data_IF_936861974412
#
_entry.id   IF_936861974412
#
_cell.length_a   1.000
_cell.length_b   1.000
_cell.length_c   1.000
_cell.angle_alpha   90.00
_cell.angle_beta   90.00
_cell.angle_gamma   90.00
#
_symmetry.space_group_name_H-M   'P 1'
#
loop_
_entity.id
_entity.type
_entity.pdbx_description
1 polymer ?
#
# COMPACT_ATOMS: atom_id res chain seq x y z
N UNK A 1 30.34 17.46 -39.72
CA UNK A 1 29.50 17.13 -40.64
C UNK A 1 28.38 16.81 -39.59
N UNK A 2 27.22 17.83 -39.37
CA UNK A 2 26.22 17.45 -38.29
C UNK A 2 25.16 16.76 -39.08
N UNK A 3 24.75 15.41 -38.39
CA UNK A 3 23.46 14.46 -38.72
C UNK A 3 22.54 15.26 -38.14
N UNK A 4 21.69 15.39 -38.97
CA UNK A 4 20.14 15.80 -38.69
C UNK A 4 19.82 14.50 -38.77
N UNK A 5 19.18 14.45 -37.37
CA UNK A 5 18.24 13.27 -37.21
C UNK A 5 16.58 13.96 -37.54
N UNK A 6 16.40 13.08 -38.47
CA UNK A 6 15.02 13.14 -39.19
C UNK A 6 14.26 12.66 -38.00
N UNK A 7 13.11 13.31 -37.10
CA UNK A 7 12.08 12.18 -36.54
C UNK A 7 11.22 11.80 -37.62
N UNK A 8 10.78 11.01 -38.07
CA UNK A 8 9.72 10.52 -39.22
C UNK A 8 8.88 11.10 -38.32
N UNK A 9 8.15 12.04 -38.92
CA UNK A 9 6.59 12.43 -39.08
C UNK A 9 5.79 11.89 -38.75
N UNK A 10 5.23 10.83 -38.02
CA UNK A 10 3.85 10.02 -38.19
C UNK A 10 2.71 11.24 -38.54
N UNK A 11 2.25 10.38 -39.64
CA UNK A 11 1.17 11.39 -40.61
C UNK A 11 -0.18 11.52 -39.66
N UNK A 12 -0.26 13.09 -39.73
CA UNK A 12 -0.96 13.07 -38.77
C UNK A 12 -2.59 12.54 -39.27
N UNK A 13 -2.71 11.80 -40.16
CA UNK A 13 -3.54 11.16 -40.73
C UNK A 13 -4.08 9.83 -39.91
N UNK A 14 -3.23 9.22 -38.85
CA UNK A 14 -3.62 8.17 -37.43
C UNK A 14 -3.85 8.58 -36.56
N UNK A 15 -4.60 9.58 -36.44
CA UNK A 15 -4.84 10.00 -34.92
C UNK A 15 -6.08 10.58 -35.62
N UNK A 16 -7.36 10.31 -34.83
CA UNK A 16 -8.70 10.53 -34.99
C UNK A 16 -8.46 12.27 -33.57
N UNK A 17 -9.06 13.08 -34.26
CA UNK A 17 -8.95 14.54 -33.35
C UNK A 17 -9.73 14.47 -31.95
N UNK A 18 -10.96 13.59 -32.10
CA UNK A 18 -11.54 13.25 -30.87
C UNK A 18 -10.91 12.32 -29.98
N UNK A 19 -10.30 11.67 -29.77
CA UNK A 19 -9.31 10.20 -29.35
C UNK A 19 -8.04 11.22 -29.23
N UNK A 20 -7.07 12.40 -29.72
CA UNK A 20 -6.23 12.98 -29.22
C UNK A 20 -7.05 13.93 -28.13
N UNK A 21 -7.85 14.62 -28.28
CA UNK A 21 -8.96 15.61 -27.44
C UNK A 21 -9.55 14.69 -25.91
N UNK A 22 -10.30 13.20 -26.18
CA UNK A 22 -10.46 12.99 -24.78
C UNK A 22 -8.86 11.98 -24.18
N UNK A 23 -7.52 12.28 -25.13
CA UNK A 23 -6.83 11.47 -24.10
C UNK A 23 -5.65 12.83 -23.72
N UNK A 24 -5.93 14.01 -23.88
CA UNK A 24 -5.52 15.43 -23.17
C UNK A 24 -6.52 15.28 -22.08
N UNK A 25 -7.84 15.68 -22.24
CA UNK A 25 -8.76 15.61 -21.21
C UNK A 25 -8.10 14.60 -19.80
N UNK A 26 -7.88 13.46 -20.71
CA UNK A 26 -7.85 12.32 -19.67
C UNK A 26 -6.10 12.51 -18.64
N UNK A 27 -5.17 13.36 -19.31
CA UNK A 27 -4.09 13.53 -18.98
C UNK A 27 -4.01 14.86 -18.29
N UNK A 28 -5.07 15.18 -18.32
CA UNK A 28 -5.61 16.84 -17.57
C UNK A 28 -5.99 16.49 -16.78
N UNK A 29 -6.95 15.65 -16.10
CA UNK A 29 -7.67 14.86 -14.86
C UNK A 29 -6.62 13.64 -14.50
N UNK A 30 -5.63 13.24 -14.77
CA UNK A 30 -4.85 12.53 -14.32
C UNK A 30 -3.52 13.72 -12.91
N UNK A 31 -3.59 14.86 -14.10
CA UNK A 31 -2.21 15.54 -13.43
C UNK A 31 -3.14 15.89 -12.03
N UNK A 32 -3.91 16.59 -12.92
CA UNK A 32 -5.20 17.00 -11.23
C UNK A 32 -5.62 15.90 -10.34
N UNK A 33 -4.75 14.52 -10.52
CA UNK A 33 -5.58 13.47 -9.38
C UNK A 33 -6.47 12.68 -9.44
N UNK A 34 -7.63 13.39 -10.17
CA UNK A 34 -9.00 12.72 -10.58
C UNK A 34 -9.23 11.41 -11.53
N UNK A 35 -8.16 10.46 -10.84
CA UNK A 35 -7.94 8.94 -11.35
C UNK A 35 -9.19 9.06 -11.69
N UNK A 36 -10.34 8.96 -11.21
CA UNK A 36 -11.93 8.67 -11.73
C UNK A 36 -12.12 9.47 -13.14
N UNK A 37 -12.13 10.25 -12.91
CA UNK A 37 -12.28 11.18 -14.32
C UNK A 37 -11.39 10.38 -15.77
N UNK A 38 -10.20 10.96 -15.22
CA UNK A 38 -9.12 10.71 -16.25
C UNK A 38 -8.88 9.03 -16.75
N UNK A 39 -9.77 7.80 -15.94
CA UNK A 39 -10.17 6.56 -16.51
C UNK A 39 -11.27 6.82 -17.26
N UNK A 40 -12.30 7.50 -17.14
CA UNK A 40 -13.16 7.51 -18.19
C UNK A 40 -12.41 8.23 -19.47
N UNK A 41 -12.23 9.12 -19.40
CA UNK A 41 -11.39 9.90 -20.79
C UNK A 41 -10.57 8.64 -21.43
N UNK A 42 -9.62 7.98 -20.60
CA UNK A 42 -8.30 6.83 -21.24
C UNK A 42 -9.16 5.63 -21.67
N UNK A 43 -10.71 5.34 -21.02
CA UNK A 43 -10.99 3.97 -21.53
C UNK A 43 -11.48 4.64 -22.79
N UNK A 44 -11.96 5.58 -23.09
CA UNK A 44 -12.74 5.91 -24.83
C UNK A 44 -11.31 6.32 -25.76
N UNK A 45 -10.30 5.76 -25.69
CA UNK A 45 -9.14 6.33 -26.23
C UNK A 45 -8.05 4.99 -26.13
N UNK A 46 -8.21 3.75 -25.76
CA UNK A 46 -7.90 2.71 -25.92
C UNK A 46 -7.11 2.23 -27.13
N UNK A 47 -7.52 3.01 -28.04
CA UNK A 47 -6.70 2.38 -28.98
C UNK A 47 -5.34 3.42 -29.46
N UNK A 48 -4.87 4.08 -28.33
CA UNK A 48 -3.71 4.81 -28.34
C UNK A 48 -2.64 3.72 -27.83
N UNK A 49 -3.23 2.61 -26.59
CA UNK A 49 -2.13 1.48 -26.03
C UNK A 49 -0.73 1.43 -27.03
N UNK A 50 -1.36 1.17 -28.43
CA UNK A 50 -0.40 0.64 -29.16
C UNK A 50 0.43 1.85 -29.81
N UNK A 51 0.01 2.95 -29.88
CA UNK A 51 0.33 4.16 -30.63
C UNK A 51 1.35 5.31 -29.65
N UNK A 52 0.98 4.96 -28.30
CA UNK A 52 2.18 6.08 -27.51
C UNK A 52 2.22 5.66 -26.58
N UNK A 53 3.51 5.66 -26.32
CA UNK A 53 4.38 5.09 -25.36
C UNK A 53 3.92 5.26 -23.82
N UNK A 54 3.79 6.49 -23.41
CA UNK A 54 3.09 6.92 -21.92
C UNK A 54 1.94 6.71 -22.28
N UNK A 55 1.11 6.14 -22.81
CA UNK A 55 -0.65 6.03 -22.45
C UNK A 55 -0.67 4.87 -21.51
N UNK A 56 -0.32 3.51 -21.70
CA UNK A 56 -0.51 2.17 -21.33
C UNK A 56 -0.27 3.10 -19.39
N UNK A 57 1.30 3.43 -19.07
CA UNK A 57 1.86 4.05 -17.89
C UNK A 57 0.59 4.60 -17.18
N UNK A 58 0.41 5.74 -18.06
CA UNK A 58 -0.70 6.14 -16.85
C UNK A 58 -2.18 5.52 -16.75
N UNK A 59 -2.53 5.17 -17.65
CA UNK A 59 -3.81 4.11 -17.61
C UNK A 59 -3.50 2.95 -16.55
N UNK A 60 -2.51 2.34 -16.41
CA UNK A 60 -2.28 1.66 -15.59
C UNK A 60 -2.12 2.61 -14.33
N UNK A 61 -1.55 2.96 -13.93
CA UNK A 61 -1.07 3.65 -12.53
C UNK A 61 -2.18 4.66 -12.19
N UNK A 62 -3.38 5.40 -13.14
CA UNK A 62 -5.29 5.45 -12.54
C UNK A 62 -5.98 4.32 -12.25
N UNK A 63 -5.59 3.06 -13.02
CA UNK A 63 -6.75 2.14 -12.45
C UNK A 63 -5.92 1.59 -11.14
N UNK A 64 -4.60 1.50 -10.65
CA UNK A 64 -4.21 1.11 -9.34
C UNK A 64 -4.59 2.21 -8.50
N UNK A 65 -4.58 3.78 -9.02
CA UNK A 65 -5.09 4.85 -7.67
C UNK A 65 -6.54 5.12 -7.90
N UNK A 66 -7.73 4.42 -8.85
CA UNK A 66 -8.63 4.25 -8.28
C UNK A 66 -8.70 2.83 -7.91
N UNK A 67 -8.30 2.59 -6.90
CA UNK A 67 -8.40 0.95 -6.36
C UNK A 67 -8.75 0.29 -7.15
N UNK A 68 -8.39 -0.31 -8.54
CA UNK A 68 -9.13 -1.31 -9.40
C UNK A 68 -7.56 -2.31 -10.13
N UNK A 69 -6.77 -2.48 -8.93
CA UNK A 69 -5.31 -3.48 -9.13
C UNK A 69 -5.65 -4.42 -10.20
N UNK A 70 -7.18 -5.68 -9.96
CA UNK A 70 -7.47 -6.33 -10.49
C UNK A 70 -7.22 -6.22 -12.40
N UNK A 71 -7.93 -4.78 -12.70
CA UNK A 71 -7.93 -4.35 -13.92
C UNK A 71 -6.74 -3.67 -14.51
N UNK A 72 -5.71 -3.44 -13.74
CA UNK A 72 -4.53 -3.02 -14.19
C UNK A 72 -3.63 -4.31 -14.40
N UNK A 73 -3.80 -5.16 -13.65
CA UNK A 73 -3.06 -6.84 -13.55
C UNK A 73 -3.27 -7.19 -15.77
N UNK A 74 -5.12 -7.32 -15.57
CA UNK A 74 -5.43 -8.08 -17.11
C UNK A 74 -4.94 -7.03 -18.14
N UNK A 75 -4.69 -5.39 -18.18
CA UNK A 75 -4.10 -4.48 -19.55
C UNK A 75 -2.99 -4.96 -18.95
N UNK A 76 -2.07 -5.27 -17.97
CA UNK A 76 -0.54 -5.73 -18.48
C UNK A 76 -0.38 -6.71 -18.78
N UNK A 77 -1.24 -7.86 -18.22
CA UNK A 77 -0.93 -9.11 -19.31
C UNK A 77 -1.47 -9.18 -20.51
N UNK A 78 -2.19 -8.88 -21.09
CA UNK A 78 -2.65 -8.33 -22.54
C UNK A 78 -1.70 -7.50 -23.40
N UNK A 79 -0.92 -6.75 -22.67
CA UNK A 79 0.43 -6.38 -23.30
C UNK A 79 1.75 -6.31 -22.64
N UNK A 80 1.28 -7.54 -22.21
CA UNK A 80 3.40 -8.44 -21.83
C UNK A 80 4.39 -8.09 -22.57
N UNK A 81 3.71 -8.46 -23.90
CA UNK A 81 4.78 -8.19 -25.08
C UNK A 81 5.25 -7.03 -26.13
N UNK A 82 4.79 -6.07 -25.56
CA UNK A 82 4.60 -4.34 -25.91
C UNK A 82 5.88 -3.77 -25.22
N UNK A 83 7.05 -3.11 -25.87
CA UNK A 83 7.80 -1.98 -25.61
C UNK A 83 7.36 -0.87 -24.54
N UNK A 84 6.49 -0.81 -24.78
CA UNK A 84 5.20 0.32 -23.74
C UNK A 84 5.16 -0.24 -22.75
N UNK A 85 5.55 -1.28 -22.17
CA UNK A 85 4.44 -2.15 -20.78
C UNK A 85 6.41 -2.21 -20.09
N UNK A 86 7.08 -1.64 -20.63
CA UNK A 86 8.23 -2.28 -19.69
C UNK A 86 8.67 -0.02 -18.69
N UNK A 87 8.23 -0.54 -17.91
CA UNK A 87 8.14 0.88 -17.02
C UNK A 87 8.03 -0.17 -15.28
N UNK A 88 8.91 0.56 -14.39
CA UNK A 88 8.96 -0.03 -13.68
C UNK A 88 7.84 -0.37 -12.20
N UNK A 89 6.79 0.66 -12.51
CA UNK A 89 5.43 0.26 -11.72
C UNK A 89 4.45 -1.02 -12.68
N UNK A 90 4.58 -1.39 -13.73
CA UNK A 90 4.43 -2.77 -14.29
C UNK A 90 5.39 -3.53 -13.29
N UNK A 91 6.57 -3.73 -13.44
CA UNK A 91 6.81 -4.95 -12.80
C UNK A 91 6.48 -5.05 -11.15
N UNK A 92 6.88 -3.60 -10.61
CA UNK A 92 5.54 -3.99 -8.82
C UNK A 92 4.40 -4.19 -9.09
N UNK A 93 3.54 -4.31 -9.61
CA UNK A 93 1.90 -4.76 -10.22
C UNK A 93 2.28 -6.57 -9.98
N UNK A 94 2.82 -6.67 -11.63
CA UNK A 94 3.06 -8.10 -11.90
C UNK A 94 3.92 -8.99 -10.38
N UNK A 95 4.45 -8.51 -10.13
CA UNK A 95 5.59 -9.27 -8.97
C UNK A 95 4.01 -9.48 -8.17
N UNK A 96 3.35 -8.48 -7.60
CA UNK A 96 2.42 -8.77 -6.25
C UNK A 96 1.21 -9.31 -6.84
N UNK A 97 0.66 -9.42 -8.12
CA UNK A 97 -0.11 -10.68 -8.52
C UNK A 97 0.13 -12.00 -8.28
N UNK A 98 1.85 -11.46 -9.08
CA UNK A 98 2.43 -13.31 -8.76
C UNK A 98 2.45 -13.41 -7.40
N UNK A 99 3.02 -12.65 -6.63
CA UNK A 99 2.76 -13.48 -5.04
C UNK A 99 1.57 -13.38 -4.39
N UNK A 100 0.60 -12.87 -4.88
CA UNK A 100 -0.43 -13.32 -4.52
C UNK A 100 -1.30 -14.71 -5.40
N UNK A 101 -0.83 -15.11 -6.24
CA UNK A 101 -1.54 -16.60 -6.95
C UNK A 101 -0.15 -17.58 -6.59
N UNK A 102 0.61 -17.47 -5.44
CA UNK A 102 1.85 -18.08 -4.91
C UNK A 102 2.41 -18.43 -5.70
N UNK A 103 2.96 -17.89 -7.08
CA UNK A 103 3.82 -18.38 -8.48
C UNK A 103 5.22 -17.26 -7.85
N UNK A 104 5.87 -17.57 -6.77
CA UNK A 104 7.38 -17.11 -6.83
C UNK A 104 7.92 -17.03 -7.41
N UNK A 105 8.09 -18.47 -8.54
CA UNK A 105 9.22 -18.02 -9.89
C UNK A 105 8.89 -16.94 -10.60
N UNK A 106 8.00 -16.78 -10.84
CA UNK A 106 7.26 -15.11 -12.06
C UNK A 106 7.24 -14.27 -11.27
N UNK A 107 7.29 -14.17 -10.20
CA UNK A 107 7.68 -13.25 -9.33
C UNK A 107 9.03 -12.45 -9.23
N UNK A 108 9.94 -13.77 -8.84
CA UNK A 108 11.69 -13.45 -9.27
C UNK A 108 12.22 -13.16 -10.61
N UNK A 109 11.57 -13.24 -12.07
CA UNK A 109 11.51 -13.41 -12.48
C UNK A 109 11.32 -11.86 -13.30
N UNK A 110 10.00 -11.65 -12.83
CA UNK A 110 9.67 -10.11 -12.91
C UNK A 110 10.94 -8.94 -11.81
N UNK A 111 11.02 -9.57 -10.57
CA UNK A 111 12.14 -9.07 -10.21
C UNK A 111 12.97 -8.70 -10.61
N UNK A 112 13.64 -9.81 -11.10
CA UNK A 112 14.65 -9.62 -12.06
C UNK A 112 14.93 -8.44 -13.57
N UNK A 113 13.75 -8.45 -14.00
CA UNK A 113 13.48 -8.01 -15.25
C UNK A 113 13.54 -6.12 -14.48
N UNK A 114 13.24 -6.19 -13.04
CA UNK A 114 12.90 -4.82 -12.81
C UNK A 114 14.17 -4.13 -11.96
N UNK A 115 15.70 -4.90 -12.02
CA UNK A 115 17.00 -4.03 -11.59
C UNK A 115 17.11 -2.99 -12.71
N UNK A 116 16.92 -2.80 -13.61
CA UNK A 116 17.65 -1.55 -14.57
C UNK A 116 16.69 -0.60 -14.06
N UNK A 117 16.11 -0.41 -13.12
CA UNK A 117 15.53 0.73 -12.48
C UNK A 117 15.63 0.85 -10.79
N UNK A 118 16.62 0.20 -10.58
CA UNK A 118 16.68 0.13 -9.13
C UNK A 118 17.64 1.25 -8.46
N UNK A 119 18.49 1.83 -9.53
CA UNK A 119 19.53 3.21 -9.31
C UNK A 119 18.96 4.02 -9.20
N UNK A 120 17.46 4.10 -9.83
CA UNK A 120 17.00 5.78 -10.10
C UNK A 120 16.38 6.16 -8.72
N UNK A 121 16.06 5.71 -7.70
CA UNK A 121 15.72 5.95 -6.51
C UNK A 121 15.98 5.45 -5.47
N UNK A 122 16.51 5.28 -3.97
CA UNK A 122 16.86 4.83 -3.11
C UNK A 122 15.55 4.27 -2.65
N UNK A 123 14.25 4.27 -2.22
CA UNK A 123 13.48 3.66 -2.16
C UNK A 123 13.13 2.76 -2.95
N UNK A 124 13.54 2.68 -4.39
CA UNK A 124 13.19 1.99 -5.57
C UNK A 124 14.09 0.52 -5.14
N UNK A 125 15.69 1.03 -4.28
CA UNK A 125 16.70 0.06 -3.88
C UNK A 125 16.57 -0.81 -2.77
N UNK A 126 15.22 -0.22 -2.16
CA UNK A 126 14.73 -0.79 -0.83
C UNK A 126 13.80 -1.85 -1.21
N UNK A 127 13.20 -1.73 -1.96
CA UNK A 127 11.80 -2.11 -2.94
C UNK A 127 12.61 -3.90 -3.37
N UNK A 128 13.26 -3.21 -3.77
CA UNK A 128 14.29 -4.34 -4.72
C UNK A 128 14.59 -5.27 -3.83
N UNK A 129 15.24 -5.16 -2.70
CA UNK A 129 16.55 -6.03 -1.97
C UNK A 129 15.39 -6.72 -1.29
N UNK A 130 14.32 -5.87 -0.71
CA UNK A 130 13.57 -6.69 0.17
C UNK A 130 12.48 -7.54 -0.32
N UNK A 131 11.97 -7.12 -1.86
CA UNK A 131 11.20 -8.44 -2.17
C UNK A 131 11.95 -9.47 -2.49
N UNK A 132 13.30 -9.36 -2.81
CA UNK A 132 13.98 -10.12 -3.13
C UNK A 132 14.60 -11.30 -1.74
N UNK A 133 13.99 -10.70 -1.02
CA UNK A 133 14.55 -11.78 0.22
C UNK A 133 13.10 -12.26 0.64
N UNK A 134 12.24 -11.85 0.66
CA UNK A 134 10.83 -12.05 0.94
C UNK A 134 10.61 -13.17 -0.31
N UNK A 135 10.85 -13.30 -1.42
CA UNK A 135 10.72 -14.17 -2.61
C UNK A 135 11.19 -15.42 -2.20
N UNK A 136 12.81 -15.07 -1.84
CA UNK A 136 13.45 -16.20 -1.07
C UNK A 136 13.14 -16.84 -0.43
N UNK A 137 12.64 -16.34 0.84
CA UNK A 137 12.25 -16.64 2.32
C UNK A 137 10.83 -17.84 1.80
N UNK A 138 10.07 -17.10 0.98
CA UNK A 138 8.90 -18.16 0.59
C UNK A 138 9.09 -19.12 -0.17
N UNK A 139 10.37 -19.23 -1.27
CA UNK A 139 10.57 -20.61 -2.17
C UNK A 139 11.65 -21.32 -0.96
N UNK A 140 12.24 -21.34 -0.37
CA UNK A 140 13.36 -21.84 0.31
C UNK A 140 13.05 -22.39 1.70
N UNK A 141 11.93 -21.34 2.43
CA UNK A 141 11.84 -21.54 4.08
C UNK A 141 13.56 -21.14 4.64
N UNK A 142 13.93 -20.52 4.37
CA UNK A 142 15.27 -19.52 4.98
C UNK A 142 15.52 -18.67 4.74
N UNK A 143 16.23 -17.89 6.02
CA UNK A 143 15.99 -16.29 5.73
C UNK A 143 17.71 -16.04 4.63
N UNK A 144 17.83 -15.09 3.91
CA UNK A 144 18.73 -14.98 2.89
C UNK A 144 20.45 -14.75 3.64
N UNK A 145 21.30 -15.48 3.04
CA UNK A 145 22.67 -14.53 3.73
C UNK A 145 23.17 -13.22 2.38
N UNK A 146 23.94 -12.76 3.00
CA UNK A 146 24.44 -11.54 2.42
C UNK A 146 23.41 -10.64 1.92
N UNK A 147 22.65 -10.14 2.26
CA UNK A 147 21.59 -9.13 2.09
C UNK A 147 22.08 -7.85 2.49
N UNK A 148 21.23 -6.66 1.64
CA UNK A 148 21.37 -5.47 1.87
C UNK A 148 20.63 -5.09 3.67
N UNK A 149 21.62 -4.38 4.32
CA UNK A 149 20.89 -3.68 5.39
C UNK A 149 20.46 -1.91 5.02
N UNK A 150 19.53 -2.22 5.58
CA UNK A 150 18.55 -0.35 5.56
C UNK A 150 18.37 -0.08 6.81
N UNK A 151 18.92 -0.50 7.82
CA UNK A 151 18.96 -0.12 9.37
C UNK A 151 17.28 -0.79 9.71
N UNK A 152 16.39 -0.31 10.38
CA UNK A 152 15.09 -0.81 11.22
C UNK A 152 13.80 -1.29 9.93
N UNK A 153 14.25 -1.01 8.17
CA UNK A 153 13.25 -1.46 7.22
C UNK A 153 14.06 -2.71 7.32
N UNK A 154 15.03 -2.85 7.49
CA UNK A 154 16.07 -4.62 7.36
C UNK A 154 14.93 -5.22 8.46
N UNK A 155 15.66 -4.62 9.72
CA UNK A 155 14.92 -5.49 10.82
C UNK A 155 13.38 -5.74 10.88
N UNK A 156 12.40 -4.82 10.24
CA UNK A 156 11.36 -5.28 10.10
C UNK A 156 11.14 -6.15 9.44
N UNK A 157 11.65 -6.47 8.28
CA UNK A 157 11.19 -7.41 7.17
C UNK A 157 11.63 -8.79 7.57
N UNK A 158 12.71 -8.73 8.16
CA UNK A 158 13.47 -10.24 8.99
C UNK A 158 12.96 -10.63 9.82
N UNK A 159 12.22 -9.62 10.45
CA UNK A 159 11.33 -10.04 12.22
C UNK A 159 10.35 -10.81 11.39
N UNK A 160 9.77 -10.05 10.09
CA UNK A 160 8.43 -10.64 9.72
C UNK A 160 8.77 -12.39 8.43
N UNK A 161 9.97 -11.98 8.18
CA UNK A 161 10.81 -13.67 7.37
C UNK A 161 11.03 -14.68 8.54
N UNK A 162 11.47 -14.35 9.87
CA UNK A 162 11.36 -14.92 10.46
C UNK A 162 10.27 -15.91 11.40
N UNK A 163 9.02 -15.38 11.50
CA UNK A 163 7.90 -15.19 11.66
C UNK A 163 7.24 -16.26 10.73
N UNK A 164 7.37 -16.24 9.51
CA UNK A 164 6.70 -16.91 8.54
C UNK A 164 7.28 -18.32 8.38
N UNK A 165 8.57 -18.36 8.40
CA UNK A 165 9.08 -19.63 8.67
C UNK A 165 9.38 -20.58 10.01
N UNK A 166 8.70 -19.73 11.23
CA UNK A 166 8.28 -19.84 12.19
C UNK A 166 9.65 -20.29 13.13
N UNK A 167 10.73 -19.16 13.28
CA UNK A 167 12.17 -19.26 13.60
C UNK A 167 11.80 -19.15 15.27
N UNK A 168 12.61 -19.66 15.79
CA UNK A 168 12.96 -19.52 17.85
C UNK A 168 12.97 -18.61 18.20
N UNK A 169 13.57 -17.48 17.19
CA UNK A 169 14.03 -16.53 17.59
C UNK A 169 13.20 -15.14 16.64
N UNK A 170 11.68 -15.47 16.61
CA UNK A 170 10.74 -14.33 16.52
C UNK A 170 10.51 -14.09 17.40
N UNK A 171 10.37 -14.13 18.62
CA UNK A 171 9.82 -13.09 20.22
C UNK A 171 11.16 -12.25 20.06
N UNK A 172 12.42 -12.13 20.37
CA UNK A 172 13.61 -11.49 20.63
C UNK A 172 13.46 -10.59 19.31
N UNK A 173 13.12 -10.77 17.97
CA UNK A 173 13.00 -10.02 17.59
C UNK A 173 11.78 -9.05 16.95
N UNK A 174 10.82 -9.43 17.37
CA UNK A 174 10.02 -8.52 17.80
C UNK A 174 10.02 -7.51 19.01
N UNK A 175 10.70 -7.95 20.23
CA UNK A 175 11.19 -7.25 21.11
C UNK A 175 11.75 -6.21 20.68
N UNK A 176 13.17 -6.64 19.66
CA UNK A 176 13.95 -5.39 19.20
C UNK A 176 13.57 -4.19 18.70
N UNK A 177 12.48 -4.58 17.82
CA UNK A 177 11.58 -3.85 17.43
C UNK A 177 10.56 -2.66 17.83
N UNK A 178 9.99 -3.28 19.12
CA UNK A 178 9.49 -2.51 20.17
C UNK A 178 9.97 -1.29 21.38
N UNK A 179 11.02 -2.19 21.56
CA UNK A 179 11.79 -1.65 22.67
C UNK A 179 13.10 -0.36 21.95
N UNK A 180 12.81 -0.53 20.50
CA UNK A 180 13.73 0.45 19.32
C UNK A 180 13.68 2.00 20.05
N UNK A 181 14.32 2.83 20.63
CA UNK A 181 13.68 4.22 20.74
C UNK A 181 14.08 5.06 19.52
N UNK A 182 14.89 4.35 18.31
CA UNK A 182 15.11 5.20 17.40
C UNK A 182 13.83 5.93 16.46
N UNK A 183 12.34 5.25 16.83
CA UNK A 183 11.36 5.81 16.26
C UNK A 183 10.16 5.08 16.82
N UNK A 184 8.79 5.67 16.53
CA UNK A 184 7.58 5.01 16.85
C UNK A 184 7.10 3.73 16.53
N UNK A 185 7.71 2.45 17.29
CA UNK A 185 7.33 1.25 16.49
C UNK A 185 5.77 0.24 17.11
N UNK A 186 5.14 1.14 17.89
CA UNK A 186 4.45 0.81 18.71
C UNK A 186 3.68 0.07 17.48
N UNK A 187 3.61 0.06 16.41
CA UNK A 187 2.27 -0.73 15.69
C UNK A 187 2.64 -2.20 15.50
N UNK A 188 4.18 -2.81 15.93
CA UNK A 188 4.86 -3.77 15.94
C UNK A 188 4.58 -4.84 16.80
N UNK A 189 3.61 -4.10 18.35
CA UNK A 189 3.24 -4.61 19.39
C UNK A 189 2.26 -5.49 18.53
N UNK A 190 0.83 -4.83 17.79
CA UNK A 190 0.04 -5.73 17.47
C UNK A 190 0.55 -7.21 16.44
N UNK A 191 1.49 -6.78 15.88
CA UNK A 191 1.93 -8.15 15.16
C UNK A 191 2.68 -9.33 16.07
N UNK A 192 3.43 -8.66 17.13
CA UNK A 192 4.28 -9.23 18.40
C UNK A 192 2.65 -10.03 19.50
N UNK A 193 2.07 -8.83 19.09
CA UNK A 193 0.24 -10.03 19.67
C UNK A 193 -0.35 -11.00 19.35
N UNK A 194 -0.43 -10.61 17.80
CA UNK A 194 -0.54 -11.79 17.07
C UNK A 194 -0.05 -13.37 16.91
N UNK A 195 1.18 -12.98 17.06
CA UNK A 195 2.51 -13.92 17.08
C UNK A 195 2.18 -15.09 18.28
N UNK A 196 1.87 -13.92 19.67
CA UNK A 196 1.68 -14.59 20.69
C UNK A 196 0.60 -15.57 20.85
N UNK A 197 -0.28 -15.21 20.11
CA UNK A 197 -1.90 -15.77 20.47
C UNK A 197 -1.69 -17.11 19.44
N UNK A 198 -1.25 -16.89 18.47
CA UNK A 198 -0.83 -17.82 17.23
C UNK A 198 -0.27 -18.89 17.73
N UNK A 199 0.68 -18.90 18.91
CA UNK A 199 1.42 -19.68 19.71
C UNK A 199 0.88 -19.61 21.33
N UNK A 200 -0.21 -20.07 21.30
CA UNK A 200 -1.21 -20.12 22.68
C UNK A 200 -0.56 -19.41 23.80
N UNK A 201 0.59 -18.18 23.60
CA UNK A 201 0.82 -17.51 24.56
C UNK A 201 0.26 -16.74 25.41
N UNK A 202 -0.86 -17.04 25.76
CA UNK A 202 -2.25 -16.02 25.64
C UNK A 202 -1.83 -14.80 27.13
N UNK A 203 -0.99 -15.54 27.91
CA UNK A 203 -0.43 -15.22 29.54
C UNK A 203 0.38 -13.89 28.94
N UNK A 204 1.25 -14.33 28.25
CA UNK A 204 1.89 -13.12 27.98
C UNK A 204 1.37 -11.98 26.80
N UNK A 205 0.60 -12.45 25.78
CA UNK A 205 0.05 -11.51 25.26
C UNK A 205 -1.31 -10.47 26.33
N UNK A 206 -1.48 -11.15 27.64
CA UNK A 206 -1.95 -10.13 28.35
C UNK A 206 -1.02 -8.94 29.27
N UNK A 207 0.27 -10.02 29.05
CA UNK A 207 0.95 -8.70 30.16
C UNK A 207 1.45 -7.35 29.17
N UNK A 208 1.66 -7.87 27.72
CA UNK A 208 1.71 -6.79 26.89
C UNK A 208 0.67 -5.93 26.73
N UNK A 209 -0.40 -6.43 26.67
CA UNK A 209 -1.73 -4.89 26.35
C UNK A 209 -1.70 -4.22 28.03
N UNK A 210 -1.08 -4.81 28.75
CA UNK A 210 -1.33 -4.11 30.24
C UNK A 210 -0.88 -3.12 30.53
N UNK A 211 0.06 -2.85 29.51
CA UNK A 211 1.18 -1.78 29.27
C UNK A 211 0.67 -0.72 27.91
N UNK A 212 -0.69 -0.58 27.08
CA UNK A 212 -1.06 -0.22 26.45
C UNK A 212 -2.17 0.77 27.11
N UNK A 213 -2.09 2.14 26.65
CA UNK A 213 -2.79 3.17 26.98
C UNK A 213 -3.88 3.55 25.89
N UNK A 214 -5.40 3.08 26.45
CA UNK A 214 -5.95 3.49 25.49
C UNK A 214 -6.25 4.73 24.90
N UNK A 215 -6.01 5.50 25.59
CA UNK A 215 -6.14 7.50 25.48
C UNK A 215 -5.15 7.75 24.25
N UNK A 216 -3.25 6.97 24.71
CA UNK A 216 -2.38 7.67 23.72
C UNK A 216 -2.25 6.77 22.54
N UNK A 217 -2.66 5.47 22.71
CA UNK A 217 -2.02 4.89 21.85
C UNK A 217 -2.86 4.76 20.37
N UNK A 218 -2.04 4.32 19.14
CA UNK A 218 -2.86 3.89 18.03
C UNK A 218 -4.58 3.12 18.11
N UNK A 219 -5.05 3.68 17.17
CA UNK A 219 -6.45 2.67 16.67
C UNK A 219 -6.11 1.33 16.92
N UNK A 220 -4.93 0.83 16.38
CA UNK A 220 -4.22 -0.57 15.76
C UNK A 220 -4.60 -1.38 17.82
N UNK A 221 -3.68 -0.55 18.36
CA UNK A 221 -3.21 -0.93 19.85
C UNK A 221 -4.46 -0.80 20.67
N UNK A 222 -5.19 0.24 20.41
CA UNK A 222 -6.36 0.60 21.42
C UNK A 222 -7.33 -1.06 20.99
N UNK A 223 -7.60 -1.29 19.65
CA UNK A 223 -8.17 -2.04 18.94
C UNK A 223 -7.61 -3.90 19.66
N UNK A 224 -6.27 -3.80 19.34
CA UNK A 224 -5.43 -5.17 19.72
C UNK A 224 -5.87 -5.57 21.35
N UNK A 225 -5.90 -4.45 22.37
CA UNK A 225 -5.80 -4.23 23.88
C UNK A 225 -7.44 -4.92 23.86
N UNK A 226 -8.56 -4.20 23.32
CA UNK A 226 -9.95 -4.44 23.42
C UNK A 226 -10.08 -6.12 22.74
N UNK A 227 -9.65 -6.55 21.87
CA UNK A 227 -9.44 -8.06 21.59
C UNK A 227 -9.08 -8.76 22.96
N UNK A 228 -8.21 -8.45 23.25
CA UNK A 228 -7.19 -9.51 24.39
C UNK A 228 -8.60 -8.99 25.98
N UNK A 229 -8.71 -8.12 26.37
CA UNK A 229 -9.50 -8.00 27.58
C UNK A 229 -10.76 -8.46 27.09
N UNK A 230 -11.28 -8.61 25.96
CA UNK A 230 -12.48 -9.65 25.91
C UNK A 230 -12.28 -10.72 25.14
N UNK A 231 -11.12 -11.60 25.12
CA UNK A 231 -11.08 -13.28 24.74
C UNK A 231 -11.29 -13.13 23.29
N UNK A 232 -11.27 -11.91 22.57
CA UNK A 232 -11.74 -12.13 20.88
C UNK A 232 -10.35 -12.64 20.48
N UNK A 233 -9.20 -13.64 20.63
CA UNK A 233 -8.23 -13.83 19.96
C UNK A 233 -8.10 -14.22 18.48
N UNK A 234 -9.31 -15.09 18.39
CA UNK A 234 -9.62 -15.04 16.51
C UNK A 234 -9.55 -13.97 16.14
N UNK A 235 -10.02 -12.87 16.30
CA UNK A 235 -9.83 -11.58 15.58
C UNK A 235 -8.45 -11.07 14.85
N UNK A 236 -7.74 -11.26 15.47
CA UNK A 236 -5.84 -11.05 15.21
C UNK A 236 -5.47 -12.17 13.75
N UNK A 237 -5.97 -13.37 13.82
CA UNK A 237 -5.66 -14.51 12.72
C UNK A 237 -6.60 -13.63 11.62
N UNK A 238 -7.61 -13.20 11.78
CA UNK A 238 -8.99 -13.00 10.74
C UNK A 238 -8.49 -11.95 9.68
N UNK A 239 -7.57 -11.08 10.49
CA UNK A 239 -7.03 -9.68 9.52
C UNK A 239 -5.71 -9.26 9.35
N UNK A 240 -4.73 -10.68 9.67
CA UNK A 240 -3.04 -10.96 9.89
C UNK A 240 -2.52 -11.97 10.54
N UNK A 241 -1.92 -12.81 9.30
CA UNK A 241 -0.92 -13.60 9.66
C UNK A 241 0.29 -14.01 9.10
N UNK A 242 1.22 -14.32 10.03
CA UNK A 242 2.71 -14.31 9.66
C UNK A 242 2.51 -15.43 8.89
N UNK A 243 1.67 -16.41 8.73
CA UNK A 243 1.86 -17.97 7.85
C UNK A 243 1.51 -17.39 6.41
N UNK A 244 0.86 -16.55 6.32
CA UNK A 244 0.52 -15.80 4.99
C UNK A 244 1.31 -14.95 4.69
N UNK A 245 1.93 -15.08 3.27
CA UNK A 245 3.17 -14.10 2.96
C UNK A 245 2.60 -12.83 2.02
N UNK A 246 1.15 -13.44 1.40
CA UNK A 246 0.54 -11.98 1.37
C UNK A 246 0.14 -10.72 2.35
N UNK A 247 0.20 -11.17 3.45
CA UNK A 247 -0.33 -10.55 4.75
C UNK A 247 1.19 -9.65 5.12
N UNK A 248 2.46 -10.60 4.81
CA UNK A 248 3.58 -9.83 4.94
C UNK A 248 3.53 -8.94 4.14
N UNK A 249 3.62 -9.33 2.78
CA UNK A 249 4.11 -8.24 1.64
C UNK A 249 3.40 -7.00 1.61
N UNK A 250 1.97 -7.53 1.93
CA UNK A 250 1.07 -6.08 2.40
C UNK A 250 1.65 -5.26 3.08
N UNK A 251 1.73 -5.47 4.51
CA UNK A 251 2.66 -4.55 5.79
C UNK A 251 3.83 -4.10 5.01
N UNK A 252 4.76 -4.61 4.24
CA UNK A 252 6.03 -3.99 3.75
C UNK A 252 5.44 -3.03 2.68
N UNK A 253 4.45 -3.15 1.80
CA UNK A 253 3.97 -2.30 0.95
C UNK A 253 3.38 -0.99 1.44
N UNK A 254 2.81 -1.39 2.87
CA UNK A 254 2.26 -0.29 4.11
C UNK A 254 3.80 1.08 4.18
N UNK A 255 4.38 -0.30 4.94
CA UNK A 255 5.55 0.64 4.76
C UNK A 255 6.40 1.74 4.17
N UNK A 256 6.38 1.09 2.78
CA UNK A 256 7.22 1.83 1.79
C UNK A 256 5.67 3.24 1.49
N UNK A 257 4.49 3.02 1.27
CA UNK A 257 3.42 4.27 1.42
C UNK A 257 4.09 5.17 2.21
N UNK A 258 4.22 4.47 3.62
CA UNK A 258 4.38 5.26 4.93
C UNK A 258 5.57 6.07 4.36
N UNK A 259 6.64 5.92 4.32
CA UNK A 259 8.22 6.31 3.87
C UNK A 259 7.31 7.70 2.17
N UNK A 260 6.39 7.45 1.53
CA UNK A 260 6.32 8.22 0.73
C UNK A 260 5.24 9.24 1.11
N UNK A 261 4.28 9.13 2.21
CA UNK A 261 3.43 10.28 2.72
C UNK A 261 4.12 11.25 3.61
N UNK A 262 5.31 10.72 3.85
CA UNK A 262 6.18 11.59 4.94
C UNK A 262 6.75 12.37 4.39
N UNK A 263 6.82 12.11 2.89
CA UNK A 263 7.75 13.44 2.16
C UNK A 263 6.60 13.90 1.41
N UNK A 264 5.76 13.62 1.38
CA UNK A 264 4.61 14.32 0.83
C UNK A 264 4.19 13.90 -0.64
N UNK A 265 4.59 12.72 -0.72
CA UNK A 265 4.33 12.18 -2.44
C UNK A 265 3.22 11.11 -1.72
N UNK A 266 2.04 11.72 -2.00
CA UNK A 266 0.73 11.21 -1.73
C UNK A 266 0.36 10.54 -2.85
N UNK A 267 0.52 10.43 -4.09
CA UNK A 267 0.31 10.12 -5.39
C UNK A 267 1.03 8.18 -5.06
N UNK A 268 2.54 8.24 -4.87
CA UNK A 268 2.66 7.12 -4.65
C UNK A 268 2.47 6.10 -3.32
N UNK A 269 2.74 7.17 -2.26
CA UNK A 269 1.82 6.82 -1.20
C UNK A 269 0.23 5.58 -1.36
N UNK A 270 -0.45 5.91 -2.09
CA UNK A 270 -1.61 5.33 -2.30
C UNK A 270 -1.87 4.55 -3.33
N UNK A 271 -0.65 4.64 -4.19
CA UNK A 271 0.34 3.47 -4.91
C UNK A 271 0.40 2.69 -4.49
N UNK A 272 1.35 2.31 -3.35
CA UNK A 272 1.57 1.04 -2.67
C UNK A 272 0.20 1.04 -1.40
N UNK A 273 -0.36 1.60 -1.19
CA UNK A 273 -1.52 1.18 0.04
C UNK A 273 -2.30 0.47 -0.95
N UNK A 274 -2.90 0.90 -2.47
CA UNK A 274 -3.96 -0.27 -3.15
C UNK A 274 -3.41 -1.32 -3.42
N UNK A 275 -1.93 -1.63 -3.86
CA UNK A 275 -1.40 -2.69 -3.92
C UNK A 275 -1.75 -3.24 -2.50
N UNK A 276 -1.48 -2.90 -1.43
CA UNK A 276 -1.05 -3.50 -0.15
C UNK A 276 -2.55 -4.16 0.37
N UNK A 277 -3.53 -2.74 -0.03
CA UNK A 277 -4.92 -3.72 0.06
C UNK A 277 -5.43 -4.69 -0.84
N UNK A 278 -4.88 -4.59 -2.17
CA UNK A 278 -4.77 -5.99 -3.05
C UNK A 278 -4.74 -7.39 -2.76
N UNK A 279 -3.23 -7.32 -1.37
CA UNK A 279 -3.12 -8.88 -1.26
C UNK A 279 -3.59 -9.13 0.35
N UNK A 280 -3.96 -7.94 0.96
CA UNK A 280 -4.70 -7.98 2.21
C UNK A 280 -5.46 -7.21 2.25
N UNK A 281 -6.95 -7.18 2.01
CA UNK A 281 -7.97 -6.61 2.35
C UNK A 281 -8.84 -6.72 3.50
N UNK A 282 -8.57 -7.85 4.36
CA UNK A 282 -8.85 -7.42 5.84
C UNK A 282 -8.48 -6.53 6.98
N UNK A 283 -7.21 -5.54 6.28
CA UNK A 283 -5.97 -5.19 7.56
C UNK A 283 -7.05 -3.45 6.89
N UNK A 284 -8.02 -3.47 7.59
CA UNK A 284 -8.87 -2.26 7.07
C UNK A 284 -8.19 -1.03 7.59
N UNK A 285 -7.29 -0.96 8.60
CA UNK A 285 -6.62 -0.10 9.19
C UNK A 285 -5.86 0.55 8.09
N UNK A 286 -4.94 0.19 6.95
CA UNK A 286 -4.48 0.76 6.23
C UNK A 286 -5.11 1.90 5.57
N UNK A 287 -6.91 1.89 5.49
CA UNK A 287 -7.32 2.19 4.78
C UNK A 287 -7.67 4.24 5.77
N UNK A 288 -6.85 3.96 6.79
CA UNK A 288 -6.87 5.39 7.50
C UNK A 288 -5.81 6.25 6.84
N UNK A 289 -4.72 5.46 6.40
CA UNK A 289 -3.30 6.18 6.36
C UNK A 289 -3.98 6.62 4.11
N UNK A 290 -4.67 5.61 4.01
CA UNK A 290 -5.30 6.26 2.88
C UNK A 290 -6.41 7.69 2.92
N UNK A 291 -7.01 7.92 3.90
CA UNK A 291 -7.72 8.94 4.52
C UNK A 291 -6.81 9.75 5.14
N UNK A 292 -6.06 9.36 5.33
CA UNK A 292 -4.71 10.68 5.94
C UNK A 292 -4.12 11.68 4.86
N UNK A 293 -4.05 10.63 3.77
CA UNK A 293 -3.28 11.22 2.85
C UNK A 293 -4.26 12.39 1.55
N UNK A 294 -5.53 11.99 1.57
CA UNK A 294 -6.25 12.64 0.78
C UNK A 294 -6.52 13.86 1.53
N UNK A 295 -6.93 14.13 2.67
CA UNK A 295 -6.96 14.58 3.80
C UNK A 295 -6.00 15.85 3.92
N UNK A 296 -4.67 15.18 4.34
CA UNK A 296 -3.35 16.06 3.70
C UNK A 296 -3.41 16.92 2.27
N UNK A 297 -3.77 16.14 1.22
CA UNK A 297 -4.26 16.99 -0.14
C UNK A 297 -5.48 17.91 -0.58
N UNK A 298 -6.32 18.18 0.92
CA UNK A 298 -7.20 18.76 0.73
C UNK A 298 -8.37 18.22 -0.03
N UNK A 299 -8.28 16.91 -0.38
CA UNK A 299 -9.42 16.09 -1.40
C UNK A 299 -10.39 15.56 0.07
N UNK A 300 -11.45 16.25 0.44
CA UNK A 300 -12.36 16.02 1.13
C UNK A 300 -13.18 15.36 1.06
N UNK A 301 -14.03 14.76 -0.68
CA UNK A 301 -14.74 14.36 -1.17
C UNK A 301 -14.08 12.97 -1.51
N UNK A 302 -12.57 12.34 -1.67
CA UNK A 302 -12.47 11.21 -1.32
C UNK A 302 -11.87 10.62 0.18
N UNK A 303 -11.62 11.84 1.02
CA UNK A 303 -11.44 11.47 2.73
C UNK A 303 -13.08 10.59 2.94
N UNK A 304 -14.10 11.63 2.63
CA UNK A 304 -15.53 11.15 2.60
C UNK A 304 -16.25 9.87 2.20
N UNK A 305 -15.68 9.37 1.02
CA UNK A 305 -15.72 8.35 0.21
C UNK A 305 -14.92 7.13 1.20
N UNK A 306 -13.68 7.10 1.88
CA UNK A 306 -13.22 6.03 2.53
C UNK A 306 -13.56 5.87 3.95
N UNK A 307 -14.02 7.03 4.46
CA UNK A 307 -14.71 7.07 5.61
C UNK A 307 -16.02 6.07 5.58
N UNK A 308 -16.78 5.93 4.53
CA UNK A 308 -17.78 5.19 4.39
C UNK A 308 -17.82 4.14 4.71
N UNK A 309 -16.37 2.95 4.48
CA UNK A 309 -15.71 1.92 5.51
C UNK A 309 -15.74 1.54 6.60
N UNK A 310 -15.63 2.66 7.18
CA UNK A 310 -15.58 2.40 8.63
C UNK A 310 -17.07 2.40 9.24
N UNK A 311 -17.25 1.02 9.66
CA UNK A 311 -18.63 0.94 10.51
C UNK A 311 -18.77 1.23 11.65
N UNK A 312 -20.15 1.30 12.48
CA UNK A 312 -20.45 1.43 13.82
C UNK A 312 -19.93 0.08 14.52
N UNK A 313 -19.94 -0.34 13.97
CA UNK A 313 -19.94 -1.75 15.02
C UNK A 313 -18.42 -2.08 15.28
N UNK A 314 -17.63 -1.06 13.99
CA UNK A 314 -15.68 -1.33 14.78
C UNK A 314 -15.44 -0.29 15.86
N UNK A 315 -15.99 -0.17 16.60
CA UNK A 315 -16.19 0.86 17.90
C UNK A 315 -14.48 2.19 17.62
N UNK A 316 -13.23 1.79 17.26
CA UNK A 316 -12.19 2.49 17.15
C UNK A 316 -11.95 3.27 15.57
N UNK A 317 -12.44 2.58 14.78
CA UNK A 317 -12.61 3.03 13.28
C UNK A 317 -13.60 3.93 13.03
N UNK A 318 -14.96 3.17 14.14
CA UNK A 318 -15.82 4.71 13.62
C UNK A 318 -15.12 6.16 14.29
N UNK A 319 -15.26 6.01 15.83
CA UNK A 319 -14.40 6.92 16.22
C UNK A 319 -13.33 7.91 15.16
N UNK A 320 -12.55 7.47 14.70
CA UNK A 320 -12.02 7.89 13.51
C UNK A 320 -12.02 8.33 12.78
N UNK A 321 -13.09 7.79 12.18
CA UNK A 321 -14.16 8.06 10.96
C UNK A 321 -15.03 9.93 11.66
N UNK A 322 -15.55 9.83 12.60
CA UNK A 322 -16.05 10.70 13.17
C UNK A 322 -15.39 12.01 13.49
N UNK A 323 -13.89 11.79 13.89
CA UNK A 323 -13.07 12.40 13.81
C UNK A 323 -12.80 13.43 12.85
N UNK A 324 -12.57 12.58 11.75
CA UNK A 324 -11.92 13.01 10.11
C UNK A 324 -13.19 14.04 10.06
N UNK A 325 -14.27 13.08 9.87
CA UNK A 325 -15.52 14.07 9.39
C UNK A 325 -15.49 15.81 10.15
N UNK A 326 -15.00 15.37 11.35
CA UNK A 326 -15.73 16.93 12.66
C UNK A 326 -14.27 17.42 11.79
N UNK A 327 -12.97 17.06 12.02
CA UNK A 327 -11.84 18.17 11.04
C UNK A 327 -12.13 18.59 9.62
N UNK A 328 -12.98 17.98 8.60
CA UNK A 328 -13.79 18.28 7.59
C UNK A 328 -14.34 19.38 7.47
N UNK A 329 -15.25 19.14 8.46
CA UNK A 329 -16.55 20.69 8.69
C UNK A 329 -15.74 21.38 9.32
N UNK A 330 -14.92 21.53 9.99
CA UNK A 330 -13.78 22.80 10.76
C UNK A 330 -12.90 23.50 9.35
N UNK A 331 -12.26 22.40 8.32
CA UNK A 331 -11.55 23.75 7.17
C UNK A 331 -12.87 23.66 6.39
N UNK A 332 -14.32 22.83 5.94
CA UNK A 332 -15.21 23.54 4.79
C UNK A 332 -15.67 24.94 5.52
N UNK A 333 -16.55 24.55 7.22
CA UNK A 333 -17.09 25.73 7.72
C UNK A 333 -16.62 26.39 8.78
N UNK A 334 -16.54 25.68 9.92
CA UNK A 334 -15.93 26.95 11.22
C UNK A 334 -16.11 25.62 12.06
N UNK A 335 -14.75 25.84 13.54
CA UNK A 335 -15.20 24.74 14.57
C UNK A 335 -16.46 24.83 15.71
N UNK A 336 -17.09 25.82 15.41
CA UNK A 336 -18.52 25.24 16.18
C UNK A 336 -19.07 24.38 15.31
N UNK A 337 -19.61 24.21 13.94
CA UNK A 337 -20.44 23.24 13.52
C UNK A 337 -19.63 22.07 13.47
N UNK A 338 -18.17 21.83 13.80
CA UNK A 338 -17.23 20.65 13.92
C UNK A 338 -17.79 20.02 15.26
N UNK A 339 -17.54 20.86 16.49
CA UNK A 339 -17.80 20.68 17.70
C UNK A 339 -19.51 20.15 17.44
N UNK A 340 -20.27 20.89 16.97
CA UNK A 340 -21.64 20.63 17.35
C UNK A 340 -21.96 19.04 16.65
N UNK A 341 -21.29 19.05 15.44
CA UNK A 341 -21.14 17.43 14.51
C UNK A 341 -20.88 16.17 15.59
N UNK A 342 -19.69 16.23 16.27
CA UNK A 342 -19.71 15.88 17.37
C UNK A 342 -20.46 15.53 18.34
N UNK A 343 -21.17 16.79 18.82
CA UNK A 343 -22.19 16.42 20.17
C UNK A 343 -23.33 15.86 19.74
N UNK A 344 -23.82 15.98 18.35
CA UNK A 344 -24.76 15.13 17.48
C UNK A 344 -24.62 13.60 17.78
N UNK A 345 -23.19 13.11 17.98
CA UNK A 345 -23.14 11.64 18.07
C UNK A 345 -23.20 11.24 19.13
N UNK A 346 -23.48 11.67 20.09
CA UNK A 346 -23.20 11.34 21.59
C UNK A 346 -24.78 11.72 22.13
#
# INVERSE_FOLDING_TARGET
>A
MRHLVYSKSATFNDFNSRDLSNYFSGIVAFENRDNSEALKFFNLTKVLINKHDSYLKRYVNSLVLDNKVPQAINVLNNNANKSNSDFYDAYIILIIDSLKKNNFKRADEYLTQSLKFQDEDRIKLVIFETLKQYIYTFKNKKILDNKKNFGNLSLIAETFQRCYIEDKRTPSFFLNLINNQQGDYSRYIFFYLNHLIDNNKLNEARLVVEQIDYINSTLLLSQSKSWVDKEKFDDFGKIFSCKDHNDLVSEFLFLISNLYSSQNNFEKSNFYLNLSNYLNPKFEFNLSLVAENFYLNDEFDKVKRILKNFKIEDEFYYWFRLKKEAQIIIQEQDYENGIKYIDSKF
#
